data_IF_180622925758
#
_entry.id   IF_180622925758
#
_cell.length_a   1.000
_cell.length_b   1.000
_cell.length_c   1.000
_cell.angle_alpha   90.00
_cell.angle_beta   90.00
_cell.angle_gamma   90.00
#
_symmetry.space_group_name_H-M   'P 1'
#
loop_
_entity.id
_entity.type
_entity.pdbx_description
1 polymer ?
#
# COMPACT_ATOMS: atom_id res chain seq x y z
N UNK A 1 29.79 51.81 9.25
CA UNK A 1 30.04 51.27 7.98
C UNK A 1 31.23 50.13 8.31
N UNK A 2 31.47 48.90 7.45
CA UNK A 2 30.29 48.81 6.41
C UNK A 2 30.48 46.65 7.00
N UNK A 3 28.83 46.53 6.54
CA UNK A 3 28.59 44.74 6.68
C UNK A 3 29.35 44.07 5.79
N UNK A 4 29.62 43.25 6.42
CA UNK A 4 30.20 41.77 5.46
C UNK A 4 28.99 40.51 5.79
N UNK A 5 28.26 40.58 5.20
CA UNK A 5 27.57 39.10 5.13
C UNK A 5 27.67 38.59 4.26
N UNK A 6 28.89 37.80 4.35
CA UNK A 6 29.31 36.58 3.68
C UNK A 6 28.75 35.37 3.89
N UNK A 7 27.52 35.08 2.79
CA UNK A 7 26.45 34.54 2.21
C UNK A 7 26.66 33.27 2.51
N UNK A 8 26.04 32.80 3.61
CA UNK A 8 26.49 31.02 3.94
C UNK A 8 25.42 30.68 3.47
N UNK A 9 25.73 30.16 2.13
CA UNK A 9 25.11 29.55 1.51
C UNK A 9 25.32 27.54 1.83
N UNK A 10 24.64 26.90 2.39
CA UNK A 10 24.39 25.92 3.18
C UNK A 10 25.52 24.59 2.57
N UNK A 11 26.51 23.95 2.77
CA UNK A 11 27.16 23.24 2.13
C UNK A 11 26.74 22.18 1.46
N UNK A 12 26.65 22.06 0.21
CA UNK A 12 26.04 20.68 -0.50
C UNK A 12 25.50 19.23 -0.15
N UNK A 13 26.33 19.54 1.06
CA UNK A 13 26.14 18.18 2.09
C UNK A 13 25.07 18.13 2.96
N UNK A 14 24.62 19.47 3.39
CA UNK A 14 23.40 19.41 4.30
C UNK A 14 22.11 20.02 3.28
N UNK A 15 22.08 20.26 2.42
CA UNK A 15 21.22 20.23 1.30
C UNK A 15 21.01 18.69 0.80
N UNK A 16 21.85 18.12 0.76
CA UNK A 16 21.58 16.65 -0.08
C UNK A 16 20.95 15.85 1.56
N UNK A 17 21.18 16.44 2.34
CA UNK A 17 20.67 15.26 3.70
C UNK A 17 19.65 16.05 3.56
N UNK A 18 19.07 17.21 3.74
CA UNK A 18 17.66 17.29 3.92
C UNK A 18 16.82 16.92 2.56
N UNK A 19 17.11 17.08 1.50
CA UNK A 19 16.83 15.94 1.09
C UNK A 19 16.24 14.70 0.87
N UNK A 20 17.54 14.20 0.83
CA UNK A 20 17.27 12.73 1.43
C UNK A 20 16.37 12.57 2.74
N UNK A 21 16.37 13.37 3.54
CA UNK A 21 14.89 12.89 5.04
C UNK A 21 13.78 13.20 4.48
N UNK A 22 13.54 14.19 3.43
CA UNK A 22 12.38 14.39 3.08
C UNK A 22 11.81 13.26 2.06
N UNK A 23 12.77 12.49 1.11
CA UNK A 23 12.61 11.43 0.32
C UNK A 23 12.30 10.01 1.06
N UNK A 24 12.65 10.38 2.33
CA UNK A 24 12.59 9.10 3.18
C UNK A 24 11.36 9.30 3.88
N UNK A 25 11.20 10.29 4.14
CA UNK A 25 9.57 10.79 4.88
C UNK A 25 8.49 10.45 3.97
N UNK A 26 8.65 11.38 2.76
CA UNK A 26 8.05 10.75 1.55
C UNK A 26 7.24 9.18 1.35
N UNK A 27 8.60 8.42 1.04
CA UNK A 27 8.48 6.84 1.24
C UNK A 27 7.70 6.17 2.26
N UNK A 28 8.17 6.33 3.57
CA UNK A 28 7.33 6.12 5.17
C UNK A 28 6.17 6.82 5.08
N UNK A 29 5.44 7.75 4.16
CA UNK A 29 4.05 8.28 4.60
C UNK A 29 3.20 7.00 3.65
N UNK A 30 3.67 6.93 2.27
CA UNK A 30 3.34 5.90 0.98
C UNK A 30 3.26 4.38 1.62
N UNK A 31 4.21 3.83 2.27
CA UNK A 31 4.37 2.44 3.18
C UNK A 31 3.03 2.84 4.08
N UNK A 32 3.19 3.43 5.21
CA UNK A 32 2.36 3.38 6.13
C UNK A 32 0.71 3.93 5.60
N UNK A 33 0.14 4.23 4.16
CA UNK A 33 -0.85 4.39 3.67
C UNK A 33 -0.69 3.16 3.24
N UNK A 34 -0.04 2.63 2.22
CA UNK A 34 -0.65 0.96 2.16
C UNK A 34 -0.45 0.58 2.97
N UNK A 35 -0.15 -0.09 4.52
CA UNK A 35 -0.08 -0.67 5.21
C UNK A 35 -1.61 -0.67 6.32
N UNK A 36 -1.69 0.79 5.86
CA UNK A 36 -3.44 0.97 6.35
C UNK A 36 -4.27 0.33 5.63
N UNK A 37 -4.50 0.25 4.23
CA UNK A 37 -5.13 -0.16 3.35
C UNK A 37 -5.53 -1.58 3.28
N UNK A 38 -3.95 -2.29 3.22
CA UNK A 38 -3.96 -3.30 3.71
C UNK A 38 -4.65 -4.28 5.00
N UNK A 39 -4.44 -3.44 6.12
CA UNK A 39 -5.03 -3.45 7.43
C UNK A 39 -6.83 -3.84 7.10
N UNK A 40 -7.24 -2.71 6.61
CA UNK A 40 -8.62 -2.39 6.05
C UNK A 40 -9.01 -3.67 5.50
N UNK A 41 -8.05 -4.27 4.59
CA UNK A 41 -8.66 -4.87 3.86
C UNK A 41 -9.07 -6.27 4.16
N UNK A 42 -7.78 -6.52 4.81
CA UNK A 42 -7.61 -7.73 5.40
C UNK A 42 -8.87 -8.35 6.17
N UNK A 43 -9.16 -7.11 7.22
CA UNK A 43 -10.20 -6.80 8.07
C UNK A 43 -11.52 -7.21 7.51
N UNK A 44 -11.83 -6.26 6.71
CA UNK A 44 -13.02 -7.11 5.94
C UNK A 44 -13.52 -7.93 5.29
N UNK A 45 -12.80 -8.48 4.90
CA UNK A 45 -12.56 -9.76 4.39
C UNK A 45 -12.83 -11.04 5.35
N UNK A 46 -11.74 -10.64 6.40
CA UNK A 46 -12.10 -11.71 7.48
C UNK A 46 -13.27 -11.54 8.52
N UNK A 47 -14.02 -10.39 8.47
CA UNK A 47 -15.21 -10.13 8.98
C UNK A 47 -16.49 -10.68 7.87
N UNK A 48 -16.55 -10.73 6.37
CA UNK A 48 -16.78 -11.16 5.59
C UNK A 48 -17.21 -12.73 5.67
N UNK A 49 -15.58 -13.32 5.91
CA UNK A 49 -15.60 -14.62 6.05
C UNK A 49 -16.11 -15.32 7.36
N UNK A 50 -16.06 -14.68 8.64
CA UNK A 50 -16.81 -14.99 9.62
C UNK A 50 -18.31 -14.97 9.37
N UNK A 51 -18.85 -13.63 8.93
CA UNK A 51 -20.31 -13.97 8.54
C UNK A 51 -20.80 -15.35 7.67
N UNK A 52 -19.98 -15.40 6.37
CA UNK A 52 -20.01 -16.81 5.85
C UNK A 52 -19.92 -17.75 6.67
N UNK A 53 -19.10 -18.72 7.42
CA UNK A 53 -19.38 -19.26 8.78
C UNK A 53 -20.75 -19.39 9.14
N UNK A 54 -20.67 -18.48 9.77
CA UNK A 54 -22.07 -18.78 10.37
C UNK A 54 -23.22 -18.68 9.73
N UNK A 55 -23.37 -18.35 8.36
CA UNK A 55 -24.22 -18.39 7.40
C UNK A 55 -24.19 -20.28 7.02
N UNK A 56 -23.07 -20.39 7.34
CA UNK A 56 -23.34 -22.30 7.37
C UNK A 56 -23.49 -23.13 7.57
N UNK A 57 -23.29 -22.57 8.97
CA UNK A 57 -23.73 -23.60 10.61
C UNK A 57 -25.52 -22.91 10.57
N UNK A 58 -25.79 -22.05 10.28
CA UNK A 58 -27.33 -21.93 9.78
C UNK A 58 -28.27 -22.75 9.27
N UNK A 59 -27.29 -22.84 8.13
CA UNK A 59 -27.60 -23.62 6.98
C UNK A 59 -27.59 -25.15 6.96
N UNK A 60 -26.57 -25.60 7.36
CA UNK A 60 -26.47 -26.83 8.00
C UNK A 60 -27.43 -27.54 9.46
N UNK A 61 -27.61 -26.47 10.03
CA UNK A 61 -28.58 -26.73 11.14
C UNK A 61 -30.34 -26.64 10.38
N UNK A 62 -30.60 -26.01 9.94
CA UNK A 62 -31.70 -26.19 8.71
C UNK A 62 -32.03 -26.99 8.38
N UNK A 63 -31.11 -27.80 7.75
CA UNK A 63 -31.63 -29.16 6.75
C UNK A 63 -31.32 -30.50 7.84
N UNK A 64 -32.01 -31.38 6.99
CA UNK A 64 -32.69 -32.49 7.50
C UNK A 64 -31.92 -33.56 7.17
N UNK A 65 -31.62 -33.43 6.23
CA UNK A 65 -30.83 -34.59 4.92
C UNK A 65 -29.34 -35.00 4.68
N UNK A 66 -29.02 -35.70 4.68
CA UNK A 66 -27.31 -35.66 4.59
C UNK A 66 -27.09 -34.56 2.76
N UNK A 67 -27.95 -35.32 2.01
CA UNK A 67 -27.27 -34.55 0.71
C UNK A 67 -27.91 -32.62 0.94
N UNK A 68 -28.82 -32.28 1.59
CA UNK A 68 -28.48 -31.13 2.22
C UNK A 68 -27.15 -30.63 2.77
N UNK A 69 -26.92 -31.08 3.45
CA UNK A 69 -25.89 -30.95 4.34
C UNK A 69 -24.08 -31.33 3.31
N UNK A 70 -24.49 -32.13 2.25
CA UNK A 70 -23.22 -31.97 1.38
C UNK A 70 -23.20 -30.69 0.40
N UNK A 71 -24.89 -30.34 0.09
CA UNK A 71 -24.63 -28.89 -1.20
C UNK A 71 -24.40 -27.84 -0.44
N UNK A 72 -24.99 -28.20 0.96
CA UNK A 72 -24.37 -26.37 1.58
C UNK A 72 -22.55 -26.80 1.49
N UNK A 73 -22.17 -27.71 2.03
CA UNK A 73 -20.55 -27.62 2.45
C UNK A 73 -19.96 -27.27 1.35
N UNK A 74 -20.81 -27.84 -0.35
CA UNK A 74 -19.75 -27.96 -1.33
C UNK A 74 -19.74 -26.34 -2.23
N UNK A 75 -21.03 -25.61 -1.63
CA UNK A 75 -21.55 -24.53 -1.81
C UNK A 75 -20.63 -23.16 -1.28
N UNK A 76 -20.26 -23.98 -0.02
CA UNK A 76 -19.67 -23.15 0.69
C UNK A 76 -18.02 -22.97 0.45
N UNK A 77 -17.38 -24.49 0.38
CA UNK A 77 -16.36 -23.94 -0.18
C UNK A 77 -15.73 -24.04 -1.84
N UNK A 78 -17.09 -23.66 -2.34
CA UNK A 78 -16.51 -23.21 -3.65
C UNK A 78 -16.77 -21.42 -3.61
N UNK A 79 -17.57 -20.77 -2.68
CA UNK A 79 -17.51 -19.72 -2.75
C UNK A 79 -16.36 -19.31 -1.62
N UNK A 80 -16.45 -19.41 -0.86
CA UNK A 80 -14.58 -19.40 0.15
C UNK A 80 -13.18 -19.54 -1.08
N UNK A 81 -13.57 -20.45 -1.79
CA UNK A 81 -12.28 -20.35 -2.97
C UNK A 81 -12.24 -19.11 -4.04
N UNK A 82 -13.53 -18.61 -4.34
CA UNK A 82 -13.97 -17.56 -5.24
C UNK A 82 -13.34 -16.49 -4.17
N UNK A 83 -13.95 -16.29 -3.00
CA UNK A 83 -13.71 -14.85 -2.29
C UNK A 83 -12.18 -14.77 -2.01
N UNK A 84 -11.34 -15.89 -1.42
CA UNK A 84 -9.91 -16.30 -1.36
C UNK A 84 -9.38 -15.14 -2.63
N UNK A 85 -9.62 -15.85 -3.94
CA UNK A 85 -9.08 -15.69 -5.08
C UNK A 85 -9.22 -14.43 -5.41
N UNK A 86 -10.63 -13.62 -5.12
CA UNK A 86 -10.80 -12.24 -5.44
C UNK A 86 -9.77 -11.16 -4.08
N UNK A 87 -10.11 -12.13 -2.70
CA UNK A 87 -8.69 -11.18 -1.91
C UNK A 87 -7.45 -11.11 -2.38
N UNK A 88 -7.42 -12.25 -2.73
CA UNK A 88 -5.63 -12.05 -2.95
C UNK A 88 -5.32 -11.03 -4.24
N UNK A 89 -6.29 -10.91 -5.05
CA UNK A 89 -6.32 -9.86 -5.79
C UNK A 89 -6.68 -8.22 -5.61
N UNK A 90 -7.00 -8.37 -4.83
CA UNK A 90 -6.90 -6.96 -3.97
C UNK A 90 -5.68 -6.59 -3.64
N UNK A 91 -4.90 -7.59 -2.36
CA UNK A 91 -3.71 -7.59 -1.74
C UNK A 91 -2.31 -7.23 -3.07
N UNK A 92 -2.91 -8.18 -4.13
CA UNK A 92 -1.92 -7.82 -5.43
C UNK A 92 -2.35 -6.59 -5.65
N UNK A 93 -3.51 -5.70 -5.93
CA UNK A 93 -3.83 -4.37 -6.22
C UNK A 93 -2.98 -3.11 -5.11
N UNK A 94 -3.00 -3.41 -4.35
CA UNK A 94 -2.82 -2.86 -3.56
C UNK A 94 -0.85 -2.51 -2.89
N UNK A 95 -0.64 -3.81 -3.61
CA UNK A 95 1.01 -4.21 -3.64
C UNK A 95 1.85 -3.12 -4.50
N UNK A 96 0.89 -3.35 -5.68
CA UNK A 96 1.06 -3.04 -6.96
C UNK A 96 1.12 -1.36 -7.02
N UNK A 97 0.02 -1.16 -6.30
CA UNK A 97 -0.19 0.52 -6.46
C UNK A 97 0.71 1.31 -5.21
N UNK A 98 1.36 0.01 -4.54
CA UNK A 98 2.45 0.79 -3.33
C UNK A 98 4.11 0.95 -4.05
N UNK A 99 4.28 -0.60 -5.36
CA UNK A 99 5.03 -0.23 -6.07
C UNK A 99 5.45 1.42 -7.34
N UNK A 100 4.50 1.03 -7.63
CA UNK A 100 4.05 2.19 -8.92
C UNK A 100 4.04 3.91 -7.87
N UNK A 101 3.61 3.77 -6.48
CA UNK A 101 4.28 5.05 -5.80
C UNK A 101 5.59 5.37 -5.83
N UNK A 102 6.42 4.24 -5.44
CA UNK A 102 7.44 4.50 -5.33
C UNK A 102 8.62 4.60 -6.09
N UNK A 103 8.19 4.18 -7.57
CA UNK A 103 8.63 4.18 -9.21
C UNK A 103 8.34 5.58 -8.86
N UNK A 104 7.65 6.48 -8.98
CA UNK A 104 7.11 7.45 -9.53
C UNK A 104 7.69 8.46 -8.13
N UNK A 105 7.92 8.31 -7.14
CA UNK A 105 8.91 9.18 -6.48
C UNK A 105 10.21 9.10 -6.60
N UNK A 106 11.09 7.58 -6.98
CA UNK A 106 12.06 7.96 -7.04
C UNK A 106 12.44 8.33 -8.55
N UNK A 107 11.44 8.50 -9.26
CA UNK A 107 12.05 9.09 -11.01
C UNK A 107 11.95 10.58 -10.59
N UNK A 108 10.50 11.36 -9.76
CA UNK A 108 10.54 12.72 -9.51
C UNK A 108 12.21 13.29 -8.71
N UNK A 109 12.65 12.31 -7.93
CA UNK A 109 13.84 12.96 -7.50
C UNK A 109 14.94 12.94 -8.33
N UNK A 110 15.33 11.79 -9.08
CA UNK A 110 15.94 11.69 -10.49
C UNK A 110 15.95 13.26 -11.66
N UNK A 111 14.62 13.27 -11.48
CA UNK A 111 14.18 14.48 -12.40
C UNK A 111 14.69 15.59 -12.03
N UNK A 112 14.66 15.78 -10.97
CA UNK A 112 14.93 16.78 -9.38
C UNK A 112 16.48 17.44 -9.34
N UNK A 113 16.97 15.63 -9.57
CA UNK A 113 18.40 16.09 -9.18
C UNK A 113 19.37 16.31 -11.07
N UNK A 114 18.77 15.98 -11.79
CA UNK A 114 19.80 16.79 -13.30
C UNK A 114 19.37 17.92 -13.54
N UNK A 115 18.34 18.76 -13.22
CA UNK A 115 17.56 19.87 -13.28
C UNK A 115 18.48 20.60 -12.27
N UNK A 116 19.37 20.50 -11.37
CA UNK A 116 20.21 21.13 -10.17
C UNK A 116 21.49 21.35 -10.95
N UNK A 117 21.80 19.69 -11.53
CA UNK A 117 23.30 19.68 -11.89
C UNK A 117 23.07 20.69 -13.29
N UNK A 118 22.10 20.53 -13.98
CA UNK A 118 22.06 21.38 -15.31
C UNK A 118 22.50 23.16 -14.64
N UNK A 119 21.32 23.28 -13.83
CA UNK A 119 21.77 24.91 -13.39
C UNK A 119 22.42 25.41 -12.98
N UNK A 120 23.19 24.01 -12.10
CA UNK A 120 25.27 25.11 -12.03
C UNK A 120 25.90 24.89 -13.02
N UNK A 121 25.77 24.32 -13.82
CA UNK A 121 26.95 24.05 -14.54
C UNK A 121 27.06 25.34 -15.78
N UNK A 122 25.61 26.15 -15.89
CA UNK A 122 25.36 27.55 -16.66
C UNK A 122 25.67 28.50 -15.28
N UNK A 123 25.71 28.66 -14.29
CA UNK A 123 26.29 29.59 -13.63
C UNK A 123 27.70 30.14 -13.33
#
# INVERSE_FOLDING_TARGET
>A
MKANAESSQPLPTATNGQRLLIAAAGLQAHALRAMMRYQIETLSFLKHRCEQNVKMVDDLVAGSEFNDAFDVLSNFLQNATSDYAMEAGKVASISSRLASEIARHVRSQAEATIEDMAASTVA
#
